data_IF_716935556173
#
_entry.id   IF_716935556173
#
_cell.length_a   1.000
_cell.length_b   1.000
_cell.length_c   1.000
_cell.angle_alpha   90.00
_cell.angle_beta   90.00
_cell.angle_gamma   90.00
#
_symmetry.space_group_name_H-M   'P 1'
#
loop_
_entity.id
_entity.type
_entity.pdbx_description
1 polymer ?
#
# COMPACT_ATOMS: atom_id res chain seq x y z
N UNK A 1 -17.14 -35.92 34.06
CA UNK A 1 -16.51 -34.24 34.56
C UNK A 1 -15.46 -33.71 34.02
N UNK A 2 -15.33 -32.96 33.37
CA UNK A 2 -14.44 -32.31 32.93
C UNK A 2 -13.46 -31.38 33.68
N UNK A 3 -12.19 -31.99 33.93
CA UNK A 3 -11.65 -31.00 35.06
C UNK A 3 -10.94 -30.08 34.36
N UNK A 4 -11.38 -28.60 34.72
CA UNK A 4 -10.64 -27.85 34.55
C UNK A 4 -9.40 -27.41 35.04
N UNK A 5 -8.46 -27.35 34.08
CA UNK A 5 -7.03 -27.18 33.99
C UNK A 5 -6.44 -25.87 34.99
N UNK A 6 -6.28 -25.50 35.88
CA UNK A 6 -5.97 -24.53 36.63
C UNK A 6 -4.77 -23.53 36.36
N UNK A 7 -5.45 -22.66 35.61
CA UNK A 7 -4.19 -21.87 34.53
C UNK A 7 -3.61 -21.00 36.32
N UNK A 8 -2.39 -21.26 35.81
CA UNK A 8 -1.07 -20.41 36.68
C UNK A 8 -1.42 -18.60 37.10
N UNK A 9 -1.57 -18.64 38.21
CA UNK A 9 -1.74 -16.91 38.20
C UNK A 9 -0.54 -15.81 37.36
N UNK A 10 0.78 -16.35 37.32
CA UNK A 10 1.58 -15.88 37.01
C UNK A 10 1.53 -15.61 35.27
N UNK A 11 0.93 -16.62 34.89
CA UNK A 11 0.18 -16.60 33.60
C UNK A 11 -0.42 -15.35 33.09
N UNK A 12 -1.47 -15.13 34.20
CA UNK A 12 -2.78 -14.50 33.68
C UNK A 12 -1.80 -13.06 33.88
N UNK A 13 -0.64 -12.49 34.89
CA UNK A 13 -0.20 -11.75 34.94
C UNK A 13 0.86 -11.16 33.92
N UNK A 14 1.04 -12.16 33.73
CA UNK A 14 2.06 -12.15 32.16
C UNK A 14 1.10 -11.36 31.17
N UNK A 15 -0.18 -12.42 30.76
CA UNK A 15 -0.25 -11.41 29.97
C UNK A 15 -1.06 -9.89 30.13
N UNK A 16 -1.68 -9.99 31.46
CA UNK A 16 -2.23 -8.45 31.88
C UNK A 16 -1.24 -7.46 31.66
N UNK A 17 0.07 -7.68 31.68
CA UNK A 17 1.73 -6.73 31.38
C UNK A 17 1.87 -6.41 29.97
N UNK A 18 1.51 -7.63 29.22
CA UNK A 18 1.62 -7.24 27.50
C UNK A 18 0.52 -6.79 27.19
N UNK A 19 -0.79 -6.59 27.81
CA UNK A 19 -1.78 -5.52 27.28
C UNK A 19 -1.46 -4.43 27.84
N UNK A 20 -0.62 -3.99 28.69
CA UNK A 20 -0.75 -2.80 29.25
C UNK A 20 0.58 -2.04 28.34
N UNK A 21 1.25 -2.65 28.30
CA UNK A 21 2.55 -2.34 27.42
C UNK A 21 1.75 -1.81 25.93
N UNK A 22 1.41 -2.59 25.48
CA UNK A 22 0.67 -3.11 24.06
C UNK A 22 -0.52 -1.44 24.18
N UNK A 23 -0.70 -1.08 25.17
CA UNK A 23 -1.87 0.15 25.00
C UNK A 23 -0.99 1.27 25.75
N UNK A 24 -0.46 0.98 26.30
CA UNK A 24 1.07 2.23 26.50
C UNK A 24 1.78 2.64 25.19
N UNK A 25 2.12 1.76 24.74
CA UNK A 25 3.00 1.97 23.21
C UNK A 25 1.72 2.75 22.17
N UNK A 26 0.40 2.07 22.02
CA UNK A 26 -0.22 2.39 21.25
C UNK A 26 -0.80 4.38 21.59
N UNK A 27 -1.09 4.35 23.04
CA UNK A 27 -1.47 5.99 23.29
C UNK A 27 -0.28 6.67 22.95
N UNK A 28 0.92 6.26 23.32
CA UNK A 28 1.94 7.26 23.27
C UNK A 28 2.56 7.31 21.78
N UNK A 29 2.55 6.63 20.59
CA UNK A 29 2.07 6.80 18.97
C UNK A 29 1.09 7.60 18.50
N UNK A 30 -0.04 7.49 19.25
CA UNK A 30 -0.93 8.56 18.99
C UNK A 30 -0.98 10.15 18.36
N UNK A 31 0.16 10.31 19.72
CA UNK A 31 -0.09 11.92 19.64
C UNK A 31 0.98 12.76 19.13
N UNK A 32 1.72 11.80 18.36
CA UNK A 32 2.78 12.64 17.09
C UNK A 32 1.97 13.09 15.86
N UNK A 33 1.54 14.36 15.96
CA UNK A 33 0.88 15.50 14.93
C UNK A 33 2.31 15.73 13.63
N UNK A 34 1.85 15.22 12.95
CA UNK A 34 2.74 15.65 11.75
C UNK A 34 2.21 16.86 11.07
N UNK A 35 2.79 18.03 10.31
CA UNK A 35 2.49 18.84 9.38
C UNK A 35 2.14 18.31 8.24
N UNK A 36 1.20 18.72 7.65
CA UNK A 36 0.96 18.60 6.26
C UNK A 36 1.23 20.10 5.56
N UNK A 37 2.23 20.14 5.31
CA UNK A 37 2.50 20.80 3.69
C UNK A 37 2.22 19.98 2.34
N UNK A 38 0.65 21.21 2.23
CA UNK A 38 -0.08 20.76 1.24
C UNK A 38 0.73 21.24 -0.07
N UNK A 39 1.19 20.08 -1.34
CA UNK A 39 1.48 21.17 -2.21
C UNK A 39 0.67 22.15 -2.81
N UNK A 40 0.89 22.95 -3.13
CA UNK A 40 0.04 24.05 -4.00
C UNK A 40 -0.33 23.43 -5.23
N UNK A 41 -1.14 22.97 -5.08
CA UNK A 41 -2.27 22.48 -6.57
C UNK A 41 -3.89 22.20 -6.09
N UNK A 42 -4.12 23.36 -6.79
CA UNK A 42 -5.92 23.78 -6.39
C UNK A 42 -6.79 22.76 -6.86
N UNK A 43 -6.37 21.96 -7.68
CA UNK A 43 -7.27 20.84 -8.39
C UNK A 43 -7.57 19.59 -7.00
N UNK A 44 -8.54 19.56 -7.21
CA UNK A 44 -9.40 18.82 -5.59
C UNK A 44 -9.57 17.31 -6.34
N UNK A 45 -10.14 17.49 -7.63
CA UNK A 45 -10.44 16.28 -8.11
C UNK A 45 -8.89 14.95 -8.09
N UNK A 46 -7.71 15.69 -8.11
CA UNK A 46 -6.55 14.49 -8.22
C UNK A 46 -6.04 14.24 -6.68
N UNK A 47 -6.80 14.32 -5.82
CA UNK A 47 -6.15 14.16 -4.27
C UNK A 47 -7.44 13.36 -3.87
N UNK A 48 -6.66 12.22 -3.06
CA UNK A 48 -7.50 11.21 -2.48
C UNK A 48 -6.93 11.09 -0.92
N UNK A 49 -7.90 10.00 -0.67
CA UNK A 49 -7.74 9.59 0.80
C UNK A 49 -7.95 7.94 0.97
N UNK A 50 -7.09 6.53 1.76
CA UNK A 50 -7.80 5.77 2.02
C UNK A 50 -7.23 5.08 3.27
N UNK A 51 -7.68 4.32 4.19
CA UNK A 51 -7.42 3.47 5.09
C UNK A 51 -6.72 2.33 4.93
N UNK A 52 -5.11 2.40 5.25
CA UNK A 52 -4.72 0.98 4.72
C UNK A 52 -4.95 -0.23 5.20
N UNK A 53 -5.23 -1.86 5.46
CA UNK A 53 -5.56 -2.89 6.29
C UNK A 53 -4.44 -2.76 7.12
N UNK A 54 -4.97 -3.18 8.99
CA UNK A 54 -3.94 -3.00 9.70
C UNK A 54 -3.08 -4.02 9.52
N UNK A 55 -3.29 -5.52 8.37
CA UNK A 55 -2.55 -6.69 8.50
C UNK A 55 -2.13 -6.85 6.72
N UNK A 56 -1.11 -7.33 6.54
CA UNK A 56 -0.47 -7.39 5.34
C UNK A 56 -1.20 -8.39 4.29
N UNK A 57 -1.98 -9.64 5.52
CA UNK A 57 -2.71 -10.59 4.86
C UNK A 57 -3.98 -10.33 4.49
N UNK A 58 -4.54 -9.10 4.94
CA UNK A 58 -6.00 -8.70 4.94
C UNK A 58 -6.35 -8.49 3.60
N UNK A 59 -7.17 -9.34 3.21
CA UNK A 59 -8.11 -8.97 1.79
C UNK A 59 -9.51 -8.59 1.44
N UNK A 60 -9.70 -7.63 2.95
CA UNK A 60 -10.40 -6.65 3.11
C UNK A 60 -10.36 -5.27 2.01
N UNK A 61 -11.64 -5.18 1.48
CA UNK A 61 -11.38 -4.19 0.14
C UNK A 61 -11.16 -2.82 0.82
N UNK A 62 -10.38 -1.71 0.62
CA UNK A 62 -9.65 -0.90 1.03
C UNK A 62 -10.56 0.35 -0.04
N UNK A 63 -11.48 1.04 0.56
CA UNK A 63 -11.84 2.62 -0.31
C UNK A 63 -11.20 3.39 -0.51
N UNK A 64 -10.94 4.05 -1.81
CA UNK A 64 -10.45 5.24 -2.15
C UNK A 64 -11.50 5.94 -2.08
N UNK A 65 -11.46 7.08 -1.68
CA UNK A 65 -12.39 8.66 -1.81
C UNK A 65 -11.01 9.59 -2.16
N UNK A 66 -12.28 10.62 -2.82
CA UNK A 66 -11.82 12.02 -3.18
C UNK A 66 -11.53 12.92 -2.09
N UNK A 67 -11.25 14.33 -2.15
CA UNK A 67 -10.99 14.76 -0.80
C UNK A 67 -12.61 15.43 -0.75
N UNK A 68 -13.38 15.15 -1.76
CA UNK A 68 -14.66 15.67 -1.87
C UNK A 68 -15.71 14.98 -1.27
N UNK A 69 -15.34 13.71 -0.80
CA UNK A 69 -15.84 12.55 0.27
C UNK A 69 -16.69 12.10 -1.37
N UNK A 70 -16.01 12.06 -2.83
CA UNK A 70 -16.64 11.14 -3.51
C UNK A 70 -15.79 10.10 -3.50
N UNK A 71 -16.59 8.69 -3.71
CA UNK A 71 -16.06 7.38 -3.95
C UNK A 71 -14.63 7.05 -5.72
N UNK A 72 -13.15 7.36 -5.50
CA UNK A 72 -12.99 6.55 -6.60
C UNK A 72 -12.75 5.24 -7.26
N UNK A 73 -12.92 4.70 -5.90
CA UNK A 73 -12.90 2.89 -6.16
C UNK A 73 -12.59 2.41 -4.99
N UNK A 74 -11.88 0.81 -5.22
CA UNK A 74 -11.62 0.34 -4.16
C UNK A 74 -10.49 -0.12 -4.40
N UNK A 75 -9.24 -0.84 -3.70
CA UNK A 75 -8.27 -1.69 -3.88
C UNK A 75 -8.54 -3.26 -2.75
N UNK A 76 -8.46 -4.11 -3.54
CA UNK A 76 -8.43 -5.25 -2.84
C UNK A 76 -7.01 -6.48 -2.91
N UNK A 77 -6.70 -7.21 -1.91
CA UNK A 77 -5.20 -7.68 -1.72
C UNK A 77 -6.07 -9.24 -2.38
N UNK A 78 -5.65 -9.91 -3.23
CA UNK A 78 -6.25 -11.52 -3.41
C UNK A 78 -5.23 -12.40 -3.44
N UNK A 79 -5.86 -13.64 -3.19
CA UNK A 79 -4.99 -14.54 -2.75
C UNK A 79 -5.87 -15.77 -3.66
N UNK A 80 -4.78 -16.15 -4.94
CA UNK A 80 -5.71 -17.63 -5.88
C UNK A 80 -5.78 -18.63 -5.71
N UNK A 81 -5.80 -18.71 -3.86
CA UNK A 81 -5.79 -20.18 -3.02
C UNK A 81 -6.51 -20.10 -1.61
N UNK A 82 -7.09 -20.37 -1.15
CA UNK A 82 -6.80 -20.28 0.55
C UNK A 82 -5.47 -21.01 1.30
N UNK A 83 -4.75 -21.92 0.36
CA UNK A 83 -3.31 -22.18 1.17
C UNK A 83 -2.11 -21.19 0.32
N UNK A 84 -2.70 -20.54 -0.33
CA UNK A 84 -1.76 -19.51 -0.51
C UNK A 84 -2.16 -18.35 0.81
N UNK A 85 -3.43 -17.84 0.90
CA UNK A 85 -3.59 -17.29 2.54
C UNK A 85 -3.04 -17.48 3.52
N UNK A 86 -2.57 -19.50 3.97
CA UNK A 86 -2.12 -19.60 4.75
C UNK A 86 -0.49 -19.38 4.62
N UNK A 87 -0.04 -19.83 3.57
CA UNK A 87 1.05 -19.58 2.97
C UNK A 87 1.95 -18.17 3.24
N UNK A 88 0.93 -17.31 3.06
CA UNK A 88 0.97 -15.50 3.44
C UNK A 88 1.26 -14.70 5.04
N UNK A 89 1.08 -15.82 5.70
CA UNK A 89 1.12 -15.42 7.30
C UNK A 89 2.84 -15.60 7.34
N UNK A 90 3.33 -16.59 6.87
CA UNK A 90 4.65 -16.86 6.68
C UNK A 90 5.37 -16.25 5.75
N UNK A 91 5.16 -16.14 4.32
CA UNK A 91 5.78 -15.38 3.48
C UNK A 91 4.77 -14.13 2.48
N UNK A 92 4.37 -13.22 3.36
CA UNK A 92 3.25 -12.26 3.19
C UNK A 92 3.19 -11.64 1.59
N UNK A 93 4.84 -12.28 1.13
CA UNK A 93 4.81 -10.94 -0.02
C UNK A 93 4.93 -12.04 -1.46
N UNK A 94 4.71 -13.04 -1.28
CA UNK A 94 4.64 -14.29 -2.32
C UNK A 94 3.65 -14.64 -3.19
N UNK A 95 2.25 -14.36 -2.98
CA UNK A 95 1.53 -15.11 -3.13
C UNK A 95 0.43 -13.76 -3.45
N UNK A 96 0.16 -12.94 -3.30
CA UNK A 96 -0.45 -11.36 -3.55
C UNK A 96 -0.75 -10.83 -4.66
N UNK A 97 -1.63 -10.48 -4.99
CA UNK A 97 -2.05 -9.87 -6.17
C UNK A 97 -3.07 -8.68 -5.39
N UNK A 98 -2.58 -8.00 -6.42
CA UNK A 98 -3.53 -6.24 -5.61
C UNK A 98 -4.68 -6.16 -6.93
N UNK A 99 -6.07 -6.19 -6.59
CA UNK A 99 -6.98 -5.94 -7.83
C UNK A 99 -7.43 -4.21 -7.54
N UNK A 100 -7.40 -3.30 -8.43
CA UNK A 100 -8.28 -2.15 -8.36
C UNK A 100 -9.32 -1.75 -9.17
N UNK A 101 -10.44 -1.90 -8.72
CA UNK A 101 -11.82 -1.77 -8.68
C UNK A 101 -12.23 -0.36 -9.33
N UNK A 102 -12.96 0.37 -10.02
CA UNK A 102 -13.52 1.64 -10.31
C UNK A 102 -14.86 1.91 -9.22
N UNK A 103 -15.56 2.86 -9.67
CA UNK A 103 -16.90 3.02 -9.12
C UNK A 103 -17.48 2.59 -9.76
N UNK A 104 -17.82 1.98 -10.94
CA UNK A 104 -19.00 0.96 -11.69
C UNK A 104 -18.30 -0.67 -11.25
N UNK A 105 -17.30 -0.41 -10.27
CA UNK A 105 -17.03 -2.39 -9.87
C UNK A 105 -15.99 -3.03 -11.59
N UNK A 106 -16.13 -2.46 -12.45
CA UNK A 106 -15.12 -2.67 -13.26
C UNK A 106 -13.48 -2.75 -12.87
N UNK A 107 -12.83 -3.81 -13.53
CA UNK A 107 -11.25 -3.96 -12.93
C UNK A 107 -10.51 -3.11 -13.96
N UNK A 108 -10.18 -1.75 -12.92
CA UNK A 108 -9.32 -0.76 -13.37
C UNK A 108 -7.70 -1.09 -13.79
N UNK A 109 -7.55 -2.03 -12.49
CA UNK A 109 -5.57 -2.29 -11.99
C UNK A 109 -5.79 -3.62 -11.73
N UNK A 110 -4.75 -4.47 -12.50
CA UNK A 110 -4.53 -5.32 -11.36
C UNK A 110 -2.67 -5.36 -11.70
N UNK A 111 -2.08 -5.65 -10.33
CA UNK A 111 -1.01 -5.89 -9.86
C UNK A 111 -0.75 -7.07 -9.14
N UNK A 112 0.26 -7.80 -10.14
CA UNK A 112 1.00 -9.22 -9.68
C UNK A 112 2.01 -9.76 -9.66
N UNK A 113 2.66 -10.02 -8.54
CA UNK A 113 4.25 -10.13 -8.47
C UNK A 113 4.43 -11.62 -9.61
N UNK A 114 5.47 -11.25 -10.52
CA UNK A 114 5.68 -11.93 -11.51
C UNK A 114 6.92 -13.08 -10.72
N UNK A 115 6.84 -14.41 -10.78
CA UNK A 115 7.39 -15.56 -10.57
C UNK A 115 8.68 -16.09 -11.57
N UNK A 116 9.79 -15.81 -11.33
CA UNK A 116 10.99 -15.95 -12.12
C UNK A 116 11.48 -17.50 -12.18
N UNK A 117 11.46 -18.27 -13.38
CA UNK A 117 11.29 -19.50 -13.46
C UNK A 117 12.53 -20.24 -13.03
N UNK A 118 13.10 -20.01 -12.36
CA UNK A 118 14.24 -20.66 -11.08
C UNK A 118 13.64 -20.13 -9.78
N UNK A 119 12.56 -19.68 -9.01
CA UNK A 119 12.33 -19.56 -7.15
C UNK A 119 13.02 -18.76 -6.83
N UNK A 120 14.39 -18.21 -7.35
CA UNK A 120 14.72 -16.85 -6.93
C UNK A 120 14.40 -15.72 -7.51
N UNK A 121 13.53 -15.30 -7.09
CA UNK A 121 12.61 -13.59 -7.01
C UNK A 121 13.47 -12.14 -7.08
N UNK A 122 13.30 -11.70 -8.26
CA UNK A 122 13.91 -10.31 -8.44
C UNK A 122 12.41 -9.87 -8.02
N UNK A 123 12.40 -9.47 -7.15
CA UNK A 123 11.05 -8.40 -7.06
C UNK A 123 10.45 -7.97 -8.09
N UNK A 124 9.36 -7.75 -8.70
CA UNK A 124 9.02 -7.66 -9.95
C UNK A 124 7.61 -7.59 -10.34
N UNK A 125 6.55 -6.41 -10.09
CA UNK A 125 5.36 -6.67 -10.22
C UNK A 125 4.96 -6.34 -11.46
N UNK A 126 3.96 -7.02 -12.40
CA UNK A 126 3.27 -6.93 -13.81
C UNK A 126 1.82 -5.93 -12.96
N UNK A 127 1.79 -4.62 -14.00
CA UNK A 127 0.91 -3.76 -13.59
C UNK A 127 -0.12 -3.97 -14.79
N UNK A 128 -1.67 -4.80 -15.20
CA UNK A 128 -2.18 -4.45 -16.14
C UNK A 128 -3.29 -3.14 -15.38
N UNK A 129 -3.67 -2.48 -16.82
CA UNK A 129 -4.49 -1.25 -16.86
C UNK A 129 -5.57 -2.19 -17.66
N UNK A 130 -6.68 -1.89 -17.30
CA UNK A 130 -7.93 -2.06 -18.19
C UNK A 130 -8.71 -0.84 -17.67
N UNK A 131 -9.07 0.29 -18.85
CA UNK A 131 -9.90 0.78 -18.74
C UNK A 131 -10.46 1.16 -20.09
N UNK A 132 -11.48 1.71 -20.35
CA UNK A 132 -12.05 1.97 -21.77
C UNK A 132 -11.47 2.66 -22.41
N UNK A 133 -10.72 3.61 -22.20
CA UNK A 133 -9.81 4.85 -22.83
C UNK A 133 -8.10 4.43 -22.15
N UNK A 134 -7.75 3.18 -21.66
CA UNK A 134 -6.52 2.93 -21.64
C UNK A 134 -6.11 1.84 -21.23
N UNK A 135 -5.58 0.81 -21.89
CA UNK A 135 -5.26 -0.50 -22.01
C UNK A 135 -3.41 -0.54 -21.89
N UNK A 136 -3.05 -0.87 -20.82
CA UNK A 136 -1.31 -0.89 -21.03
C UNK A 136 -1.03 -1.59 -19.80
N UNK A 137 0.19 -2.79 -19.79
CA UNK A 137 1.11 -3.59 -19.36
C UNK A 137 2.17 -3.10 -19.06
N UNK A 138 2.90 -2.79 -17.94
CA UNK A 138 4.47 -2.64 -17.17
C UNK A 138 4.60 -3.53 -16.34
N UNK A 139 6.10 -3.61 -16.03
CA UNK A 139 6.50 -3.61 -14.88
C UNK A 139 7.28 -2.87 -13.66
N UNK A 140 7.00 -2.67 -12.95
CA UNK A 140 7.42 -2.57 -11.73
C UNK A 140 8.62 -2.96 -11.16
N UNK A 141 9.73 -2.34 -11.71
CA UNK A 141 11.14 -2.86 -11.77
C UNK A 141 11.86 -2.16 -9.79
N UNK A 142 12.16 -2.90 -9.27
CA UNK A 142 13.18 -2.65 -8.00
C UNK A 142 14.04 -1.99 -7.93
N UNK A 143 14.35 -0.84 -7.33
CA UNK A 143 15.88 -0.21 -7.55
C UNK A 143 16.74 -0.79 -6.17
N UNK A 144 17.29 -1.82 -6.15
CA UNK A 144 18.26 -1.71 -4.66
C UNK A 144 19.23 -0.94 -4.66
N UNK A 145 19.37 0.31 -3.89
CA UNK A 145 20.87 0.76 -3.45
C UNK A 145 21.03 1.49 -4.37
N UNK A 146 19.51 2.78 -4.05
CA UNK A 146 20.28 3.39 -5.03
C UNK A 146 20.56 5.08 -4.05
N UNK A 147 21.82 5.58 -4.27
CA UNK A 147 22.03 7.06 -3.27
C UNK A 147 21.09 7.93 -3.95
N UNK A 148 19.79 7.34 -4.72
CA UNK A 148 18.78 8.39 -4.53
C UNK A 148 17.39 8.92 -4.40
N UNK A 149 17.72 7.33 -3.08
CA UNK A 149 16.78 7.32 -2.53
C UNK A 149 15.69 6.76 -3.48
N UNK A 150 15.96 6.34 -4.75
CA UNK A 150 14.71 5.74 -5.31
C UNK A 150 14.96 4.36 -5.12
N UNK A 151 13.04 3.87 -5.09
CA UNK A 151 13.04 2.06 -4.51
C UNK A 151 12.70 1.53 -5.65
N UNK A 152 11.84 2.44 -6.73
CA UNK A 152 11.42 1.68 -7.68
C UNK A 152 11.11 2.46 -8.66
N UNK A 153 11.13 1.39 -10.13
CA UNK A 153 10.56 2.39 -11.30
C UNK A 153 9.42 1.80 -12.29
N UNK A 154 8.85 2.28 -13.48
CA UNK A 154 7.77 1.58 -14.19
C UNK A 154 7.80 2.77 -15.60
N UNK A 155 7.68 2.13 -16.36
CA UNK A 155 7.30 3.29 -17.50
C UNK A 155 5.43 2.94 -17.16
N UNK A 156 5.24 4.07 -17.69
CA UNK A 156 3.83 4.36 -18.08
C UNK A 156 3.29 5.78 -18.80
N UNK A 157 2.51 5.14 -19.77
CA UNK A 157 2.36 5.99 -21.00
C UNK A 157 3.36 6.49 -22.24
N UNK A 158 4.35 5.19 -21.65
CA UNK A 158 5.66 5.25 -22.51
C UNK A 158 6.90 6.50 -21.95
N UNK A 159 6.68 6.94 -20.78
CA UNK A 159 7.44 7.73 -19.59
C UNK A 159 7.91 6.89 -18.98
N UNK A 160 8.81 7.19 -18.57
CA UNK A 160 9.72 6.77 -17.18
C UNK A 160 9.46 7.21 -16.17
N UNK A 161 8.70 6.41 -15.00
CA UNK A 161 8.30 6.86 -13.46
C UNK A 161 9.26 6.49 -12.71
N UNK A 162 9.52 7.30 -11.67
CA UNK A 162 10.84 6.89 -10.84
C UNK A 162 9.32 7.60 -9.48
N UNK A 163 10.23 6.08 -8.31
CA UNK A 163 9.03 6.34 -7.31
C UNK A 163 10.30 6.23 -6.02
N UNK A 164 10.49 7.53 -5.74
CA UNK A 164 11.59 8.04 -4.57
C UNK A 164 10.85 7.62 -2.65
N UNK A 165 11.41 7.35 -2.03
CA UNK A 165 11.30 7.17 -0.46
C UNK A 165 12.39 8.01 -0.01
N UNK A 166 12.55 9.23 0.58
CA UNK A 166 13.78 10.03 1.51
C UNK A 166 13.70 9.02 2.42
N UNK A 167 14.98 8.96 2.87
CA UNK A 167 15.23 8.31 4.45
C UNK A 167 14.37 8.90 5.38
N UNK A 168 14.11 8.86 6.58
CA UNK A 168 13.17 9.34 7.48
C UNK A 168 12.13 9.79 7.40
N UNK A 169 11.67 10.25 6.36
CA UNK A 169 10.47 10.72 5.27
C UNK A 169 9.27 9.63 5.46
N UNK A 170 8.10 10.05 5.72
CA UNK A 170 7.03 9.29 5.75
C UNK A 170 5.65 9.11 3.93
N UNK A 171 6.96 9.59 3.53
CA UNK A 171 5.94 10.06 1.89
C UNK A 171 6.84 9.32 0.21
N UNK A 172 6.39 9.10 -0.10
CA UNK A 172 6.67 8.34 -1.14
C UNK A 172 6.98 9.41 -2.61
N UNK A 173 7.62 9.42 -3.45
CA UNK A 173 7.22 10.22 -4.39
C UNK A 173 7.59 9.98 -5.59
N UNK A 174 6.51 10.56 -6.81
CA UNK A 174 6.66 9.36 -8.27
C UNK A 174 6.99 10.79 -9.22
N UNK A 175 7.99 10.79 -9.58
CA UNK A 175 8.19 11.78 -10.74
C UNK A 175 8.23 10.96 -12.23
N UNK A 176 7.89 12.40 -12.89
CA UNK A 176 8.03 11.95 -14.28
C UNK A 176 8.60 13.10 -14.94
N UNK A 177 9.57 12.71 -15.60
CA UNK A 177 10.82 13.34 -16.42
C UNK A 177 11.13 14.42 -15.00
N UNK A 178 11.53 13.98 -13.63
CA UNK A 178 12.30 14.49 -13.00
C UNK A 178 10.96 15.92 -12.23
N UNK A 179 10.27 15.76 -13.03
CA UNK A 179 9.05 16.65 -12.14
C UNK A 179 7.94 15.78 -11.27
N UNK A 180 7.89 16.01 -10.00
CA UNK A 180 7.05 15.67 -9.23
C UNK A 180 5.38 15.15 -9.65
N UNK A 181 5.02 14.03 -9.78
CA UNK A 181 3.98 13.82 -11.07
C UNK A 181 2.98 13.29 -9.35
N UNK A 182 3.57 12.32 -8.38
CA UNK A 182 2.36 12.23 -7.19
C UNK A 182 2.88 12.32 -6.25
N UNK A 183 2.28 12.82 -4.80
CA UNK A 183 2.90 12.72 -3.51
C UNK A 183 2.26 11.27 -2.96
N UNK A 184 2.53 10.30 -2.47
CA UNK A 184 1.94 9.98 -0.95
C UNK A 184 2.55 10.03 0.53
N UNK A 185 1.46 10.49 1.19
CA UNK A 185 1.94 10.90 2.93
C UNK A 185 1.19 9.78 3.84
N UNK A 186 2.25 8.99 4.29
CA UNK A 186 1.43 7.99 5.19
C UNK A 186 0.93 9.05 6.45
N UNK A 187 0.03 9.09 7.06
CA UNK A 187 -0.49 9.63 8.65
C UNK A 187 -0.77 8.30 9.60
N UNK A 188 -0.01 8.67 10.65
CA UNK A 188 0.19 7.51 11.91
C UNK A 188 1.36 7.06 11.88
N UNK A 189 2.13 6.30 12.74
CA UNK A 189 3.14 5.56 12.87
C UNK A 189 2.71 4.05 12.78
N UNK A 190 1.51 3.66 13.23
CA UNK A 190 1.77 2.03 12.78
C UNK A 190 0.26 2.11 12.16
N UNK A 191 -0.46 0.76 11.30
CA UNK A 191 -1.41 0.31 10.63
C UNK A 191 -2.60 0.54 11.76
N UNK A 192 -3.73 0.87 11.25
CA UNK A 192 -4.22 1.48 10.27
C UNK A 192 -4.41 2.59 9.82
N UNK A 193 -2.66 3.05 9.45
CA UNK A 193 -3.07 4.19 8.90
C UNK A 193 -3.84 5.12 8.06
N UNK A 194 -3.88 6.32 8.08
CA UNK A 194 -4.24 7.25 7.17
C UNK A 194 -3.23 7.40 6.10
N UNK A 195 -3.79 6.93 4.19
CA UNK A 195 -3.08 7.17 3.21
C UNK A 195 -3.55 8.27 2.45
N UNK A 196 -2.69 9.65 2.08
CA UNK A 196 -3.30 10.58 1.61
C UNK A 196 -2.44 10.67 -0.11
N UNK A 197 -3.02 10.63 -0.66
CA UNK A 197 -2.41 10.62 -2.42
C UNK A 197 -2.80 12.05 -2.94
N UNK A 198 -1.70 12.68 -3.11
CA UNK A 198 -1.38 13.90 -3.80
C UNK A 198 -1.20 13.82 -5.32
N UNK A 199 -2.20 13.90 -6.06
CA UNK A 199 -1.30 13.84 -7.80
C UNK A 199 -1.93 15.01 -8.03
N UNK A 200 -1.16 15.19 -9.49
CA UNK A 200 -1.25 16.01 -10.74
C UNK A 200 -2.68 15.60 -11.69
N UNK A 201 -3.02 16.86 -12.18
CA UNK A 201 -4.16 16.44 -13.14
C UNK A 201 -3.60 16.00 -14.24
N UNK A 202 -4.02 14.83 -14.95
CA UNK A 202 -3.54 14.74 -15.85
C UNK A 202 -2.40 13.71 -15.76
N UNK A 203 -1.45 13.41 -14.80
CA UNK A 203 -0.50 12.63 -14.39
C UNK A 203 -0.62 11.09 -14.80
N UNK A 204 -0.75 10.94 -13.60
CA UNK A 204 -1.09 9.46 -12.99
C UNK A 204 -2.17 9.14 -12.29
N UNK A 205 -3.23 8.19 -12.81
CA UNK A 205 -5.06 7.85 -11.75
C UNK A 205 -4.23 7.78 -10.55
N UNK A 206 -5.24 7.92 -9.80
CA UNK A 206 -5.30 8.08 -8.42
C UNK A 206 -5.27 6.25 -7.95
N UNK A 207 -6.44 5.63 -8.72
CA UNK A 207 -5.95 4.45 -8.17
C UNK A 207 -5.23 3.24 -8.72
N UNK A 208 -4.82 3.83 -9.74
CA UNK A 208 -3.51 3.51 -10.07
C UNK A 208 -2.21 3.94 -9.19
N UNK A 209 -2.05 4.60 -8.68
CA UNK A 209 -1.10 5.56 -7.60
C UNK A 209 -1.29 4.55 -6.29
N UNK A 210 -2.14 4.32 -6.12
CA UNK A 210 -2.63 3.35 -4.76
C UNK A 210 -2.65 1.72 -4.79
N UNK A 211 -2.76 1.62 -5.50
CA UNK A 211 -2.50 -0.08 -6.23
C UNK A 211 -0.84 -0.27 -6.61
N UNK A 212 -0.18 0.66 -7.08
CA UNK A 212 1.20 0.17 -7.40
C UNK A 212 1.67 0.54 -5.57
N UNK A 213 0.95 1.42 -4.80
CA UNK A 213 1.79 1.75 -3.31
C UNK A 213 1.41 0.62 -2.40
N UNK A 214 0.64 -0.02 -2.93
CA UNK A 214 0.30 -1.29 -1.93
C UNK A 214 1.12 -2.54 -2.20
N UNK A 215 1.71 -2.55 -3.80
CA UNK A 215 2.28 -3.42 -4.37
C UNK A 215 4.08 -3.28 -3.57
N UNK A 216 4.10 -1.95 -3.27
CA UNK A 216 5.68 -1.27 -2.62
C UNK A 216 5.44 -1.43 -1.26
N UNK A 217 4.87 -1.59 -0.59
CA UNK A 217 4.58 -2.12 0.77
C UNK A 217 5.18 -3.69 1.07
N UNK A 218 5.11 -4.17 -0.22
CA UNK A 218 5.38 -5.80 -0.29
C UNK A 218 6.73 -5.72 -1.02
N UNK A 219 7.35 -5.30 -1.31
CA UNK A 219 8.58 -4.53 -1.96
C UNK A 219 9.25 -5.00 -0.54
N UNK A 220 10.13 -6.21 -0.56
CA UNK A 220 11.45 -6.55 0.60
C UNK A 220 12.23 -7.66 -0.24
#
# INVERSE_FOLDING_TARGET
MYGGEHIPDWFLIMVLIIVIVFAAISFLMSSGRVELKPGVSNDRGTKAFYYENPLKFMTKPIEVVDVKMGHVGQIQREYNAVSKLFLSLLMPNYFVSIKGTDKQNGTFVRVEKIKGKNGMVKSSWEVELNSPNLNERFMIKGERKSPSHVIASFTFQNELIRVAKPSGERTYHFYRNDKEAAKISLIGKLPPRKIFIDGRQGEIPLLLIAAIFEALKLYR
#
